data_IF_158798095543
#
_entry.id   IF_158798095543
#
_cell.length_a   1.000
_cell.length_b   1.000
_cell.length_c   1.000
_cell.angle_alpha   90.00
_cell.angle_beta   90.00
_cell.angle_gamma   90.00
#
_symmetry.space_group_name_H-M   'P 1'
#
loop_
_entity.id
_entity.type
_entity.pdbx_description
1 polymer ?
#
# COMPACT_ATOMS: atom_id res chain seq x y z
N UNK A 1 -16.91 0.01 -4.98
CA UNK A 1 -18.18 1.32 -4.97
C UNK A 1 -19.00 0.90 -3.92
N UNK A 2 -19.60 -0.42 -4.41
CA UNK A 2 -20.68 -0.66 -3.18
C UNK A 2 -20.12 -1.13 -2.08
N UNK A 3 -18.74 -1.89 -1.97
CA UNK A 3 -18.40 -2.13 -0.63
C UNK A 3 -18.23 -1.30 -0.28
N UNK A 4 -18.77 -1.23 1.12
CA UNK A 4 -18.40 -0.16 2.41
C UNK A 4 -16.78 -0.56 3.06
N UNK A 5 -16.12 -0.96 2.91
CA UNK A 5 -14.56 -0.77 3.10
C UNK A 5 -13.68 0.32 2.17
N UNK A 6 -14.33 0.22 1.24
CA UNK A 6 -13.76 1.37 0.06
C UNK A 6 -13.76 2.98 0.36
N UNK A 7 -15.06 2.88 1.00
CA UNK A 7 -15.33 4.30 2.02
C UNK A 7 -14.77 4.64 3.13
N UNK A 8 -14.54 3.64 4.04
CA UNK A 8 -13.67 3.48 5.24
C UNK A 8 -12.36 3.87 5.00
N UNK A 9 -11.77 3.66 3.81
CA UNK A 9 -10.54 3.11 3.60
C UNK A 9 -10.10 4.90 3.07
N UNK A 10 -11.09 5.36 1.97
CA UNK A 10 -10.96 6.52 1.22
C UNK A 10 -10.95 7.52 2.65
N UNK A 11 -12.14 7.50 3.76
CA UNK A 11 -11.95 8.56 4.64
C UNK A 11 -10.56 8.56 5.24
N UNK A 12 -10.27 7.57 5.45
CA UNK A 12 -9.01 7.46 6.57
C UNK A 12 -8.12 7.61 5.77
N UNK A 13 -7.39 7.63 4.89
CA UNK A 13 -7.03 8.16 3.70
C UNK A 13 -6.76 9.63 3.78
N UNK A 14 -7.73 10.20 4.06
CA UNK A 14 -8.07 12.17 3.86
C UNK A 14 -8.09 12.51 5.71
N UNK A 15 -8.22 12.10 6.23
CA UNK A 15 -7.89 12.18 7.68
C UNK A 15 -5.95 11.95 8.02
N UNK A 16 -5.33 10.80 7.43
CA UNK A 16 -4.28 10.46 7.54
C UNK A 16 -3.15 11.73 6.90
N UNK A 17 -4.57 12.41 5.75
CA UNK A 17 -3.54 12.75 4.71
C UNK A 17 -3.54 14.22 5.09
N UNK A 18 -4.52 15.08 6.11
CA UNK A 18 -4.86 15.99 6.68
C UNK A 18 -4.14 15.96 7.76
N UNK A 19 -3.81 14.98 8.45
CA UNK A 19 -3.37 14.99 9.82
C UNK A 19 -4.51 15.51 11.00
N UNK A 20 -5.86 14.63 10.35
CA UNK A 20 -6.93 14.90 11.28
C UNK A 20 -7.21 14.28 12.69
N UNK A 21 -7.44 14.49 13.92
CA UNK A 21 -7.69 13.29 15.00
C UNK A 21 -6.62 13.32 15.94
N UNK A 22 -5.09 14.00 15.10
CA UNK A 22 -3.71 14.07 15.53
C UNK A 22 -3.39 14.88 16.83
N UNK A 23 -4.03 16.25 16.62
CA UNK A 23 -3.96 17.39 17.19
C UNK A 23 -2.96 18.22 16.83
N UNK A 24 -1.76 17.94 16.20
CA UNK A 24 -0.47 18.67 15.59
C UNK A 24 -1.42 19.80 14.35
N UNK A 25 -2.14 19.42 13.87
CA UNK A 25 -2.97 20.98 13.28
C UNK A 25 -3.46 21.98 14.33
N UNK A 26 -4.15 21.18 15.37
CA UNK A 26 -4.99 22.17 16.51
C UNK A 26 -3.99 22.70 17.31
N UNK A 27 -2.11 22.41 17.24
CA UNK A 27 -1.15 22.85 18.29
C UNK A 27 -0.59 24.13 17.30
N UNK A 28 -0.54 23.67 15.64
CA UNK A 28 0.03 24.50 14.95
C UNK A 28 -0.87 25.87 15.04
N UNK A 29 -2.45 25.47 14.99
CA UNK A 29 -3.53 26.76 14.36
C UNK A 29 -3.17 27.41 16.06
N UNK A 30 -2.98 26.81 17.18
CA UNK A 30 -2.87 27.86 18.63
C UNK A 30 -1.47 28.81 18.40
N UNK A 31 -0.65 28.64 17.85
CA UNK A 31 0.26 29.67 17.51
C UNK A 31 0.09 30.83 16.42
N UNK A 32 -1.21 30.90 15.61
CA UNK A 32 -1.61 31.86 15.18
C UNK A 32 -2.12 33.06 15.03
N UNK A 33 -2.24 34.17 15.28
CA UNK A 33 -2.69 35.05 15.54
C UNK A 33 -4.42 35.45 15.34
N UNK A 34 -5.23 35.66 16.52
CA UNK A 34 -6.91 35.44 16.47
C UNK A 34 -7.38 36.02 15.54
N UNK A 35 -6.71 36.91 14.71
CA UNK A 35 -7.41 38.05 13.44
C UNK A 35 -6.58 36.99 11.87
N UNK A 36 -5.97 35.85 12.45
CA UNK A 36 -5.87 35.22 11.08
C UNK A 36 -6.68 34.51 9.86
N UNK A 37 -6.74 34.61 8.95
CA UNK A 37 -7.65 34.05 7.89
C UNK A 37 -7.33 32.55 7.96
N UNK A 38 -8.12 31.93 8.92
CA UNK A 38 -8.20 30.04 9.27
C UNK A 38 -9.12 29.48 7.67
N UNK A 39 -9.98 30.59 7.13
CA UNK A 39 -10.66 29.56 6.28
C UNK A 39 -9.87 29.79 4.74
N UNK A 40 -9.29 30.86 4.62
CA UNK A 40 -8.19 30.79 3.23
C UNK A 40 -7.32 29.45 3.42
N UNK A 41 -6.11 29.44 4.94
CA UNK A 41 -5.34 28.24 5.41
C UNK A 41 -6.23 27.11 4.51
N UNK A 42 -7.43 27.11 5.45
CA UNK A 42 -8.10 25.34 5.59
C UNK A 42 -8.12 24.69 4.18
N UNK A 43 -9.11 25.97 3.11
CA UNK A 43 -8.84 25.93 1.66
C UNK A 43 -7.30 25.02 1.07
N UNK A 44 -6.78 26.27 1.31
CA UNK A 44 -5.57 25.94 0.45
C UNK A 44 -4.68 25.18 0.86
N UNK A 45 -4.70 24.75 1.87
CA UNK A 45 -4.15 23.21 2.54
C UNK A 45 -4.88 22.30 1.82
N UNK A 46 -5.80 22.24 1.65
CA UNK A 46 -6.61 21.00 1.14
C UNK A 46 -6.76 20.98 0.19
N UNK A 47 -6.43 22.08 -0.63
CA UNK A 47 -6.52 21.84 -2.14
C UNK A 47 -4.74 21.63 -2.79
N UNK A 48 -4.26 21.85 -2.13
CA UNK A 48 -2.53 21.11 -2.42
C UNK A 48 -2.45 20.43 -1.74
N UNK A 49 -2.82 19.45 -0.62
CA UNK A 49 -2.99 18.39 -0.78
C UNK A 49 -3.82 17.55 -1.97
N UNK A 50 -5.16 17.92 -2.42
CA UNK A 50 -5.60 17.25 -3.36
C UNK A 50 -4.52 16.79 -4.41
N UNK A 51 -4.20 17.87 -5.24
CA UNK A 51 -3.41 18.77 -6.05
C UNK A 51 -1.60 17.41 -5.95
N UNK A 52 -1.11 18.01 -4.80
CA UNK A 52 0.17 16.61 -4.51
C UNK A 52 -0.28 15.25 -4.77
N UNK A 53 -1.42 15.00 -4.13
CA UNK A 53 -2.05 13.54 -4.38
C UNK A 53 -2.43 12.98 -5.57
N UNK A 54 -2.52 13.77 -6.32
CA UNK A 54 -2.71 13.33 -7.79
C UNK A 54 -1.59 13.25 -8.96
N UNK A 55 -0.77 14.36 -8.81
CA UNK A 55 0.49 14.60 -8.79
C UNK A 55 1.33 13.19 -8.54
N UNK A 56 1.10 12.69 -6.90
CA UNK A 56 1.97 12.11 -6.91
C UNK A 56 1.50 10.55 -7.33
N UNK A 57 0.44 10.41 -7.23
CA UNK A 57 -0.34 9.42 -8.49
C UNK A 57 -0.10 8.67 -9.34
N UNK A 58 0.17 9.97 -10.18
CA UNK A 58 0.42 9.68 -11.32
C UNK A 58 1.87 9.35 -11.91
N UNK A 59 2.59 10.14 -10.73
CA UNK A 59 4.23 9.80 -10.83
C UNK A 59 4.27 8.59 -10.38
N UNK A 60 3.50 7.92 -9.36
CA UNK A 60 3.41 6.49 -9.11
C UNK A 60 3.40 5.44 -10.28
N UNK A 61 2.29 5.69 -10.82
CA UNK A 61 1.67 4.87 -11.86
C UNK A 61 2.16 5.15 -13.35
N UNK A 62 3.22 5.98 -13.67
CA UNK A 62 3.99 6.08 -14.83
C UNK A 62 5.33 5.36 -14.39
N UNK A 63 5.75 5.40 -13.51
CA UNK A 63 6.99 4.30 -12.50
C UNK A 63 6.32 2.97 -12.62
N UNK A 64 5.36 2.81 -12.18
CA UNK A 64 4.78 1.01 -12.38
C UNK A 64 4.70 0.42 -13.40
N UNK A 65 4.20 1.26 -14.56
CA UNK A 65 3.64 1.26 -15.91
C UNK A 65 5.33 0.58 -16.91
N UNK A 66 6.06 1.89 -16.55
CA UNK A 66 7.78 1.75 -17.34
C UNK A 66 8.23 0.24 -16.36
N UNK A 67 7.94 -0.01 -15.18
CA UNK A 67 8.91 -1.29 -14.76
C UNK A 67 7.83 -2.72 -15.56
N UNK A 68 6.41 -2.49 -15.44
CA UNK A 68 5.51 -3.84 -16.18
C UNK A 68 6.20 -3.72 -17.49
N UNK A 69 6.35 -2.55 -18.00
CA UNK A 69 6.69 -2.42 -19.51
C UNK A 69 7.99 -3.17 -19.88
N UNK A 70 9.58 -3.03 -18.79
CA UNK A 70 10.64 -3.78 -18.80
C UNK A 70 10.64 -5.18 -18.64
N UNK A 71 9.53 -5.39 -17.53
CA UNK A 71 9.81 -6.78 -16.81
C UNK A 71 8.69 -7.51 -18.32
N UNK A 72 7.80 -7.20 -18.69
CA UNK A 72 6.96 -8.06 -19.57
C UNK A 72 7.87 -7.90 -21.28
N UNK A 73 8.39 -7.04 -21.56
CA UNK A 73 9.83 -7.30 -22.72
C UNK A 73 10.90 -8.17 -22.49
N UNK A 74 10.97 -8.67 -21.16
CA UNK A 74 12.20 -9.00 -20.99
C UNK A 74 11.56 -10.59 -20.81
N UNK A 75 10.08 -10.42 -20.27
CA UNK A 75 9.61 -12.21 -20.52
C UNK A 75 9.61 -12.41 -21.84
N UNK A 76 8.96 -11.68 -22.40
CA UNK A 76 8.34 -11.69 -23.94
C UNK A 76 10.34 -12.40 -24.35
N UNK A 77 11.59 -11.72 -24.40
CA UNK A 77 12.62 -12.42 -24.91
C UNK A 77 13.19 -13.63 -24.79
N UNK A 78 13.12 -14.09 -23.32
CA UNK A 78 13.08 -15.49 -22.58
C UNK A 78 12.68 -16.21 -23.16
N UNK A 79 11.06 -16.08 -23.13
CA UNK A 79 10.10 -16.83 -23.47
C UNK A 79 10.33 -17.42 -25.16
N UNK A 80 10.78 -16.00 -25.73
CA UNK A 80 11.24 -16.21 -27.61
C UNK A 80 12.14 -17.07 -27.69
N UNK A 81 13.16 -17.01 -27.23
CA UNK A 81 14.48 -17.80 -26.62
C UNK A 81 14.31 -19.34 -26.45
N UNK A 82 13.50 -19.66 -25.14
CA UNK A 82 12.66 -21.15 -25.12
C UNK A 82 12.40 -21.55 -26.53
N UNK A 83 11.17 -20.72 -27.17
CA UNK A 83 10.68 -21.21 -28.17
C UNK A 83 11.65 -21.67 -29.55
N UNK A 84 12.56 -20.92 -29.49
CA UNK A 84 13.65 -20.97 -30.60
C UNK A 84 14.52 -22.46 -30.45
N UNK A 85 14.83 -23.06 -29.18
CA UNK A 85 15.26 -24.21 -28.37
C UNK A 85 14.64 -25.06 -28.81
N UNK A 86 12.94 -24.81 -28.50
CA UNK A 86 12.17 -26.34 -29.17
C UNK A 86 12.13 -26.31 -30.25
N UNK A 87 12.17 -25.02 -31.28
CA UNK A 87 12.11 -25.20 -32.85
C UNK A 87 13.01 -26.26 -33.80
N UNK A 88 12.10 -27.53 -34.38
CA UNK A 88 12.46 -28.40 -34.88
C UNK A 88 12.36 -29.72 -33.84
N UNK A 89 12.42 -30.05 -32.58
CA UNK A 89 12.28 -31.14 -32.34
C UNK A 89 10.97 -30.76 -31.55
N UNK A 90 10.18 -30.14 -30.98
CA UNK A 90 8.61 -30.42 -30.38
C UNK A 90 7.66 -29.62 -31.44
N UNK A 91 8.68 -28.41 -32.35
CA UNK A 91 7.48 -26.83 -32.35
C UNK A 91 7.93 -27.21 -34.08
N UNK A 92 6.90 -27.48 -35.18
CA UNK A 92 7.51 -27.36 -36.61
C UNK A 92 7.64 -26.31 -37.11
N UNK A 93 8.80 -25.52 -38.01
CA UNK A 93 8.45 -24.22 -38.15
C UNK A 93 7.65 -23.64 -39.20
N UNK A 94 6.96 -24.47 -40.14
CA UNK A 94 5.46 -24.16 -40.59
C UNK A 94 4.20 -23.75 -39.94
N UNK A 95 4.65 -23.40 -38.51
CA UNK A 95 3.20 -23.11 -37.50
C UNK A 95 3.58 -21.39 -37.49
N UNK A 96 4.51 -20.92 -37.75
CA UNK A 96 4.85 -19.50 -37.20
C UNK A 96 5.04 -19.08 -38.79
N UNK A 97 3.83 -17.27 -38.33
CA UNK A 97 4.32 -16.88 -39.25
C UNK A 97 5.35 -16.19 -40.10
N UNK A 98 5.25 -16.37 -41.71
CA UNK A 98 6.91 -15.73 -42.17
C UNK A 98 7.33 -14.80 -41.74
N UNK A 99 6.69 -13.44 -41.37
CA UNK A 99 6.63 -12.19 -41.29
C UNK A 99 7.47 -11.56 -40.04
N UNK A 100 7.75 -12.77 -39.16
CA UNK A 100 8.30 -12.63 -37.49
C UNK A 100 9.76 -12.86 -37.79
N UNK A 101 10.60 -11.85 -37.53
CA UNK A 101 12.23 -12.14 -36.87
C UNK A 101 11.94 -12.67 -35.95
N UNK A 102 12.41 -13.57 -35.30
CA UNK A 102 13.25 -13.68 -34.34
C UNK A 102 14.07 -12.78 -33.08
N UNK A 103 14.98 -12.00 -34.27
CA UNK A 103 15.90 -11.29 -33.44
C UNK A 103 15.06 -10.07 -33.18
N UNK A 104 13.76 -9.52 -33.38
CA UNK A 104 12.97 -8.61 -32.55
C UNK A 104 11.59 -8.64 -32.59
N UNK A 105 10.90 -9.69 -31.50
CA UNK A 105 9.62 -9.90 -31.32
C UNK A 105 9.02 -8.94 -30.90
N UNK A 106 8.19 -8.27 -31.59
CA UNK A 106 6.72 -7.73 -30.91
C UNK A 106 5.98 -7.93 -29.98
N UNK A 107 5.41 -7.11 -29.24
CA UNK A 107 4.28 -7.75 -27.82
C UNK A 107 3.41 -8.64 -28.61
N UNK A 108 2.84 -7.80 -29.34
CA UNK A 108 1.09 -8.17 -30.93
C UNK A 108 1.87 -9.57 -31.74
N UNK A 109 3.12 -9.78 -31.99
CA UNK A 109 3.84 -11.07 -32.64
C UNK A 109 3.58 -11.90 -31.65
N UNK A 110 4.25 -11.89 -30.43
CA UNK A 110 4.45 -12.82 -29.81
C UNK A 110 3.38 -13.68 -29.12
N UNK A 111 2.06 -12.22 -28.66
CA UNK A 111 0.93 -12.89 -28.31
C UNK A 111 -0.22 -13.91 -29.78
N UNK A 112 0.41 -13.24 -31.00
CA UNK A 112 0.14 -14.56 -32.36
C UNK A 112 1.00 -16.35 -32.21
N UNK A 113 2.25 -15.95 -32.05
CA UNK A 113 3.22 -17.21 -32.06
C UNK A 113 2.62 -17.94 -30.50
N UNK A 114 2.03 -17.63 -29.14
CA UNK A 114 1.50 -17.92 -28.21
C UNK A 114 -0.12 -18.96 -28.48
N UNK A 115 -0.90 -17.74 -29.25
CA UNK A 115 -1.88 -18.11 -29.62
C UNK A 115 -2.03 -19.43 -30.86
N UNK A 116 -0.97 -19.44 -31.30
CA UNK A 116 -1.01 -20.37 -32.10
C UNK A 116 -0.24 -21.87 -31.52
N UNK A 117 0.80 -21.47 -30.87
CA UNK A 117 1.22 -23.03 -30.17
C UNK A 117 0.07 -23.11 -29.39
N UNK A 118 -0.65 -22.42 -28.29
CA UNK A 118 -1.70 -23.23 -27.70
C UNK A 118 -2.63 -23.61 -28.42
N UNK A 119 -3.01 -23.58 -29.48
CA UNK A 119 -4.35 -23.65 -30.43
C UNK A 119 -3.51 -25.57 -30.84
N UNK A 120 -2.22 -25.67 -31.22
CA UNK A 120 -1.50 -27.11 -31.85
C UNK A 120 -1.83 -27.97 -30.69
N UNK A 121 -0.63 -27.18 -29.82
CA UNK A 121 -0.35 -27.97 -28.35
C UNK A 121 -1.61 -28.29 -26.92
N UNK A 122 -2.71 -28.34 -27.09
CA UNK A 122 -3.82 -27.81 -26.30
C UNK A 122 -3.11 -28.29 -25.17
N UNK A 123 -2.76 -29.62 -25.05
CA UNK A 123 -2.63 -30.21 -23.89
C UNK A 123 -1.12 -30.58 -23.00
N UNK A 124 -0.22 -30.41 -24.64
CA UNK A 124 1.81 -30.27 -23.82
C UNK A 124 1.92 -28.59 -23.61
N UNK A 125 1.26 -27.54 -23.55
CA UNK A 125 1.34 -26.57 -23.49
C UNK A 125 2.20 -25.93 -22.30
N UNK A 126 1.40 -26.44 -21.38
CA UNK A 126 1.76 -26.64 -19.90
C UNK A 126 3.35 -27.05 -19.54
N UNK A 127 3.71 -28.32 -20.32
CA UNK A 127 4.95 -28.73 -20.33
C UNK A 127 6.51 -28.00 -20.67
N UNK A 128 5.89 -26.88 -21.97
CA UNK A 128 7.08 -25.93 -22.08
C UNK A 128 7.64 -25.20 -20.86
N UNK A 129 6.92 -24.87 -19.92
CA UNK A 129 7.79 -24.22 -18.93
C UNK A 129 7.42 -22.42 -19.71
N UNK A 130 6.85 -21.87 -19.97
CA UNK A 130 6.56 -20.55 -21.18
C UNK A 130 5.93 -19.86 -19.59
N UNK A 131 6.56 -18.56 -19.37
CA UNK A 131 5.74 -17.96 -18.00
C UNK A 131 5.02 -16.83 -18.75
N UNK A 132 3.88 -16.51 -18.07
CA UNK A 132 2.79 -15.53 -18.60
C UNK A 132 3.47 -14.18 -18.64
N UNK A 133 3.62 -13.80 -20.21
CA UNK A 133 4.03 -12.36 -20.36
C UNK A 133 2.92 -11.79 -20.74
N UNK A 134 2.29 -11.58 -19.72
CA UNK A 134 0.69 -10.39 -19.76
C UNK A 134 1.12 -9.44 -18.49
N UNK A 135 1.30 -7.61 -19.23
CA UNK A 135 1.39 -6.62 -18.84
C UNK A 135 -0.18 -6.20 -17.91
N UNK A 136 -0.87 -6.82 -17.45
CA UNK A 136 -2.07 -6.68 -16.98
C UNK A 136 -2.09 -7.51 -15.90
N UNK A 137 -1.38 -9.06 -15.90
CA UNK A 137 -0.60 -8.93 -14.54
C UNK A 137 0.07 -8.64 -13.76
N UNK A 138 1.06 -8.43 -14.36
CA UNK A 138 2.15 -7.30 -13.97
C UNK A 138 1.83 -6.02 -13.26
N UNK A 139 0.50 -5.71 -13.68
CA UNK A 139 0.07 -4.16 -13.30
C UNK A 139 -1.06 -4.62 -11.72
N UNK A 140 -1.99 -5.74 -11.63
CA UNK A 140 -2.85 -6.47 -10.69
C UNK A 140 -1.84 -7.40 -10.02
N UNK A 141 -0.72 -7.01 -10.14
CA UNK A 141 0.07 -7.69 -9.20
C UNK A 141 1.08 -6.31 -8.26
N UNK A 142 0.62 -5.10 -8.30
CA UNK A 142 0.59 -4.47 -7.28
C UNK A 142 1.19 -4.16 -5.95
N UNK A 143 2.47 -3.61 -5.88
CA UNK A 143 2.71 -4.10 -4.51
C UNK A 143 1.94 -2.76 -3.52
N UNK A 144 1.59 -3.37 -2.53
CA UNK A 144 0.82 -2.45 -1.19
C UNK A 144 2.15 -2.31 -0.23
N UNK A 145 2.05 -0.80 0.30
CA UNK A 145 2.56 -0.38 1.81
C UNK A 145 3.94 -0.17 1.35
N UNK A 146 4.88 -0.68 2.08
CA UNK A 146 6.71 -0.49 2.43
C UNK A 146 7.19 -1.02 1.14
N UNK A 147 6.57 -2.19 0.18
CA UNK A 147 7.12 -2.59 -0.93
C UNK A 147 7.12 -2.40 -1.80
N UNK A 148 6.38 -0.93 -2.18
CA UNK A 148 6.35 -0.35 -3.54
C UNK A 148 7.46 0.62 -3.03
N UNK A 149 7.54 1.72 -2.36
CA UNK A 149 9.20 2.04 -2.66
C UNK A 149 10.13 1.59 -2.14
N UNK A 150 10.12 0.80 -1.81
CA UNK A 150 11.45 -0.07 -1.07
C UNK A 150 11.96 -1.21 -2.35
N UNK A 151 11.19 -1.87 -2.99
CA UNK A 151 11.10 -3.10 -3.96
C UNK A 151 10.65 -2.19 -5.14
N UNK A 152 9.15 -2.09 -5.96
CA UNK A 152 8.97 -1.64 -7.06
C UNK A 152 9.71 -0.79 -7.99
N UNK A 153 9.48 0.64 -6.92
CA UNK A 153 10.09 1.95 -7.09
C UNK A 153 12.34 2.01 -7.30
N UNK A 154 12.69 0.94 -6.43
CA UNK A 154 14.30 0.87 -6.76
C UNK A 154 14.93 -0.01 -7.90
N UNK A 155 13.94 -1.03 -8.23
CA UNK A 155 13.82 -1.87 -9.18
C UNK A 155 13.66 -1.02 -10.34
N UNK A 156 12.87 -0.26 -10.33
CA UNK A 156 12.02 0.53 -11.61
C UNK A 156 13.70 1.47 -12.16
N UNK A 157 14.10 1.98 -10.98
CA UNK A 157 15.25 2.65 -10.71
C UNK A 157 16.53 2.83 -11.36
N UNK A 158 16.46 1.44 -11.34
CA UNK A 158 18.42 0.76 -11.58
C UNK A 158 17.95 0.26 -13.69
N UNK A 159 17.08 0.74 -13.82
CA UNK A 159 17.42 0.98 -15.17
C UNK A 159 16.98 2.14 -15.67
N UNK A 160 16.84 3.02 -15.18
CA UNK A 160 17.26 4.28 -15.49
C UNK A 160 18.36 5.21 -15.65
N UNK A 161 18.75 5.50 -16.27
CA UNK A 161 20.41 6.39 -17.14
C UNK A 161 20.31 7.30 -16.04
N UNK A 162 21.89 7.12 -15.31
CA UNK A 162 22.14 8.18 -14.15
C UNK A 162 21.31 7.47 -12.66
N UNK A 163 21.33 6.18 -13.30
CA UNK A 163 20.35 5.52 -11.88
C UNK A 163 20.69 6.06 -10.00
N UNK A 164 22.13 6.46 -9.71
CA UNK A 164 22.67 6.98 -8.81
C UNK A 164 21.88 8.23 -8.56
N UNK A 165 21.76 9.42 -9.15
CA UNK A 165 21.47 10.20 -8.79
C UNK A 165 19.82 10.61 -9.12
N UNK A 166 18.92 9.64 -9.53
CA UNK A 166 17.72 9.36 -8.96
C UNK A 166 17.42 8.84 -7.22
N UNK A 167 18.28 7.28 -7.55
CA UNK A 167 18.32 7.38 -5.88
C UNK A 167 18.31 7.83 -5.16
N UNK A 168 19.36 8.71 -5.36
CA UNK A 168 19.75 9.83 -3.86
C UNK A 168 18.39 10.85 -3.73
N UNK A 169 17.71 11.77 -4.44
CA UNK A 169 16.48 12.53 -5.03
C UNK A 169 15.68 11.59 -4.45
N UNK A 170 14.97 10.42 -4.84
CA UNK A 170 13.65 9.80 -4.40
C UNK A 170 14.22 9.23 -2.57
N UNK A 171 15.41 8.81 -2.21
CA UNK A 171 14.98 8.68 -0.88
C UNK A 171 15.48 10.05 0.28
N UNK A 172 15.58 11.18 -0.19
CA UNK A 172 15.61 12.26 0.14
C UNK A 172 14.55 12.55 0.05
N UNK A 173 13.76 12.73 -0.94
CA UNK A 173 12.22 12.80 -1.17
C UNK A 173 11.69 12.12 0.05
N UNK A 174 11.40 10.84 0.08
CA UNK A 174 11.04 9.90 1.56
C UNK A 174 11.40 10.47 2.42
N UNK A 175 12.59 11.00 3.07
CA UNK A 175 13.10 11.46 4.04
C UNK A 175 12.34 12.61 4.57
N UNK A 176 12.61 13.52 3.27
CA UNK A 176 11.68 14.90 3.81
C UNK A 176 10.07 14.90 3.84
N UNK A 177 9.45 13.49 3.39
CA UNK A 177 8.35 13.62 3.44
C UNK A 177 7.82 13.15 5.09
N UNK A 178 8.62 12.17 5.74
CA UNK A 178 8.88 11.47 6.73
C UNK A 178 8.97 12.50 8.23
N UNK A 179 10.22 13.34 7.69
CA UNK A 179 10.02 14.52 8.84
C UNK A 179 9.24 15.04 8.68
N UNK A 180 9.09 15.88 7.56
CA UNK A 180 7.76 16.90 7.73
C UNK A 180 6.80 16.55 8.37
N UNK A 181 5.76 15.18 8.37
CA UNK A 181 5.37 14.70 9.06
C UNK A 181 5.35 14.54 10.60
N UNK A 182 6.36 13.97 10.82
CA UNK A 182 7.34 13.66 12.46
C UNK A 182 7.00 15.19 13.25
N UNK A 183 7.40 16.21 12.40
CA UNK A 183 7.21 17.42 13.10
C UNK A 183 6.08 18.02 13.66
N UNK A 184 4.97 17.65 12.72
CA UNK A 184 3.39 17.90 13.18
C UNK A 184 3.16 16.83 14.25
N UNK A 185 3.51 15.60 14.27
CA UNK A 185 2.82 14.57 15.27
C UNK A 185 3.90 14.78 16.67
N UNK A 186 4.86 15.12 16.59
CA UNK A 186 5.47 15.59 17.85
C UNK A 186 5.04 16.91 18.20
N UNK A 187 4.53 17.72 18.16
CA UNK A 187 4.17 19.45 18.23
C UNK A 187 2.74 19.10 18.81
N UNK A 188 1.99 18.12 18.21
CA UNK A 188 0.64 17.57 18.52
C UNK A 188 1.02 16.80 20.17
N UNK A 189 1.98 16.07 20.67
CA UNK A 189 2.16 15.88 22.02
C UNK A 189 2.83 16.56 22.86
N UNK A 190 3.99 17.16 22.08
CA UNK A 190 4.46 18.44 23.25
C UNK A 190 3.30 19.29 23.79
N UNK A 191 2.47 19.77 22.62
CA UNK A 191 1.92 20.97 23.13
C UNK A 191 0.95 21.03 24.39
N UNK A 192 0.25 19.82 24.24
CA UNK A 192 -0.73 19.44 25.63
C UNK A 192 -0.14 19.17 26.85
N UNK A 193 0.95 18.50 26.78
CA UNK A 193 2.18 18.69 27.56
C UNK A 193 2.54 19.40 28.67
N UNK A 194 2.56 20.53 27.69
CA UNK A 194 3.66 21.66 28.16
C UNK A 194 2.27 22.44 28.59
N UNK A 195 1.24 22.81 27.52
CA UNK A 195 0.03 23.74 28.29
C UNK A 195 -0.23 23.27 29.70
N UNK A 196 -0.49 21.97 29.83
CA UNK A 196 -0.97 21.32 31.24
C UNK A 196 0.38 21.80 32.25
N UNK A 197 1.39 21.21 32.32
CA UNK A 197 2.61 20.93 33.53
C UNK A 197 3.04 22.15 33.42
N UNK A 198 3.42 23.40 32.77
CA UNK A 198 4.33 24.14 32.37
C UNK A 198 5.74 23.96 32.16
N UNK A 199 5.88 23.30 32.27
CA UNK A 199 7.66 22.78 31.88
C UNK A 199 8.18 23.12 30.93
N UNK A 200 9.56 23.54 30.70
CA UNK A 200 10.44 23.80 29.33
C UNK A 200 10.32 23.31 28.72
N UNK A 201 10.11 23.28 27.62
CA UNK A 201 9.70 22.37 26.26
C UNK A 201 10.89 21.51 25.63
N UNK A 202 12.03 21.95 26.23
CA UNK A 202 12.90 21.27 25.72
C UNK A 202 13.19 20.05 26.41
N UNK A 203 12.93 19.98 27.63
CA UNK A 203 13.47 18.29 28.45
C UNK A 203 12.23 18.01 28.03
N UNK A 204 10.79 17.76 27.51
CA UNK A 204 9.86 17.23 27.48
C UNK A 204 10.06 16.39 25.87
N UNK A 205 10.76 17.61 25.48
CA UNK A 205 11.58 17.49 23.72
C UNK A 205 12.15 15.92 23.78
N UNK A 206 13.22 16.36 24.73
CA UNK A 206 14.07 15.13 24.80
C UNK A 206 13.61 14.02 24.81
N UNK A 207 12.74 13.87 26.12
CA UNK A 207 11.70 12.91 26.55
C UNK A 207 11.50 11.43 25.82
N UNK A 208 10.77 12.79 25.37
CA UNK A 208 9.71 12.13 24.03
C UNK A 208 10.61 11.12 22.97
N UNK A 209 12.07 12.13 22.45
CA UNK A 209 12.35 11.69 21.82
C UNK A 209 13.14 10.37 22.18
N UNK A 210 14.10 10.37 23.59
CA UNK A 210 14.62 8.69 24.45
C UNK A 210 13.56 7.91 23.99
N UNK A 211 12.47 8.15 24.94
CA UNK A 211 10.96 7.01 24.56
C UNK A 211 10.57 6.14 23.26
N UNK A 212 10.36 7.34 22.42
CA UNK A 212 10.29 6.85 20.64
C UNK A 212 11.67 6.23 20.54
N UNK A 213 12.91 6.49 20.58
CA UNK A 213 13.95 5.06 20.43
C UNK A 213 14.11 4.05 21.20
N UNK A 214 13.80 4.00 22.32
CA UNK A 214 13.32 2.66 23.07
C UNK A 214 12.37 2.09 22.59
N UNK A 215 11.24 2.42 22.04
CA UNK A 215 10.00 2.02 21.75
C UNK A 215 10.45 1.78 20.11
N UNK A 216 10.79 2.25 19.73
CA UNK A 216 11.52 2.22 17.76
C UNK A 216 12.63 0.88 17.78
N UNK A 217 13.23 0.64 18.56
CA UNK A 217 14.15 -0.20 18.84
C UNK A 217 13.16 -1.91 18.67
N UNK A 218 12.00 -1.98 19.08
CA UNK A 218 11.20 -2.89 18.38
C UNK A 218 11.17 -3.34 16.85
N UNK A 219 10.51 -2.16 16.41
CA UNK A 219 10.76 -2.45 15.18
C UNK A 219 11.98 -3.17 14.28
N UNK A 220 13.28 -3.03 15.01
CA UNK A 220 14.42 -3.23 14.10
C UNK A 220 14.55 -4.92 14.54
N UNK A 221 14.38 -5.62 15.47
CA UNK A 221 13.90 -7.07 15.00
C UNK A 221 13.65 -7.74 13.83
N UNK A 222 14.13 -8.81 13.45
CA UNK A 222 13.98 -9.78 12.50
C UNK A 222 12.37 -9.85 12.07
N UNK A 223 11.90 -9.85 12.89
CA UNK A 223 9.62 -9.95 12.71
C UNK A 223 9.47 -8.47 13.02
N UNK A 224 10.39 -7.49 12.75
CA UNK A 224 9.77 -6.38 13.01
C UNK A 224 9.14 -5.58 12.10
N UNK A 225 9.24 -6.14 10.64
CA UNK A 225 8.24 -5.49 9.11
C UNK A 225 6.69 -5.90 9.83
N UNK A 226 6.85 -7.20 10.67
CA UNK A 226 5.54 -7.80 11.08
C UNK A 226 4.54 -6.63 11.83
N UNK A 227 5.44 -6.16 12.96
CA UNK A 227 4.95 -5.44 13.96
C UNK A 227 4.33 -3.84 13.43
N UNK A 228 5.21 -3.63 12.28
CA UNK A 228 5.28 -2.20 11.99
C UNK A 228 3.56 -2.44 11.12
N UNK A 229 3.99 -3.47 10.23
CA UNK A 229 2.13 -3.57 9.53
C UNK A 229 1.13 -3.60 10.36
N UNK A 230 0.91 -4.31 11.47
CA UNK A 230 0.01 -4.54 12.77
C UNK A 230 -0.12 -3.38 13.55
N UNK A 231 0.89 -3.06 13.93
CA UNK A 231 0.96 -1.29 14.39
C UNK A 231 -0.08 -0.30 13.43
N UNK A 232 0.55 -0.14 11.94
CA UNK A 232 0.11 0.64 11.40
C UNK A 232 -1.66 0.52 10.83
N UNK A 233 -2.17 -0.86 10.81
CA UNK A 233 -3.51 -1.56 10.69
C UNK A 233 -4.21 -1.27 11.66
N UNK A 234 -4.06 -1.90 13.05
CA UNK A 234 -4.35 -1.79 13.82
C UNK A 234 -4.59 -0.99 14.89
N UNK A 235 -3.21 -0.06 15.34
CA UNK A 235 -3.12 0.81 16.27
C UNK A 235 -3.00 2.28 15.81
N UNK A 236 -2.60 2.27 14.36
CA UNK A 236 -3.23 4.05 14.08
C UNK A 236 -4.71 4.20 13.36
N UNK A 237 -4.74 3.48 12.56
CA UNK A 237 -6.22 3.42 11.80
C UNK A 237 -7.45 3.20 12.40
N UNK A 238 -7.05 2.21 13.42
CA UNK A 238 -8.64 2.20 14.25
C UNK A 238 -8.82 3.00 15.51
N UNK A 239 -7.91 3.84 15.51
CA UNK A 239 -8.75 4.83 16.74
C UNK A 239 -8.44 6.30 16.31
N UNK A 240 -8.29 6.06 15.26
CA UNK A 240 -8.28 8.10 14.66
C UNK A 240 -9.64 8.47 14.35
N UNK A 241 -10.84 7.18 13.99
CA UNK A 241 -11.74 7.53 13.19
C UNK A 241 -12.92 8.05 14.71
N UNK A 242 -12.74 7.00 15.77
CA UNK A 242 -13.43 7.47 16.59
C UNK A 242 -13.30 8.68 17.46
N UNK A 243 -12.16 8.76 17.09
CA UNK A 243 -11.02 10.47 17.96
C UNK A 243 -12.12 11.21 16.78
N UNK A 244 -11.93 11.58 15.52
CA UNK A 244 -12.71 12.62 14.76
C UNK A 244 -14.19 12.51 15.16
N UNK A 245 -14.59 11.57 14.90
CA UNK A 245 -16.52 11.86 15.60
C UNK A 245 -16.46 12.87 16.92
N UNK A 246 -15.55 12.02 18.10
CA UNK A 246 -15.74 12.38 19.08
C UNK A 246 -15.46 14.22 19.09
N UNK A 247 -14.37 14.94 18.30
CA UNK A 247 -14.28 15.96 18.32
C UNK A 247 -15.04 16.57 17.87
N UNK A 248 -15.80 16.28 16.50
CA UNK A 248 -16.92 16.73 15.30
C UNK A 248 -17.65 17.02 16.51
N UNK A 249 -18.40 15.94 17.65
CA UNK A 249 -19.93 16.08 18.28
C UNK A 249 -19.29 16.77 19.30
N UNK A 250 -18.07 16.98 19.82
CA UNK A 250 -17.62 17.96 20.88
C UNK A 250 -17.92 19.63 20.23
N UNK A 251 -17.29 19.57 19.31
CA UNK A 251 -17.96 21.04 18.55
C UNK A 251 -19.26 21.57 18.39
N UNK A 252 -19.78 20.73 17.32
CA UNK A 252 -20.75 20.88 16.63
C UNK A 252 -22.15 21.30 17.78
N UNK A 253 -21.94 20.04 18.68
CA UNK A 253 -23.41 19.88 19.62
C UNK A 253 -22.81 20.33 21.05
N UNK A 254 -21.93 20.18 21.86
CA UNK A 254 -21.43 20.30 22.96
C UNK A 254 -21.04 22.07 23.41
N UNK A 255 -19.86 22.03 22.23
CA UNK A 255 -19.92 23.48 22.23
C UNK A 255 -21.30 24.62 21.66
N UNK A 256 -21.53 23.75 20.36
CA UNK A 256 -22.55 24.62 19.97
C UNK A 256 -22.61 24.98 19.04
N UNK A 257 -23.02 24.41 17.56
CA UNK A 257 -22.52 24.99 16.00
C UNK A 257 -22.87 26.60 15.97
N UNK A 258 -24.09 27.36 16.74
CA UNK A 258 -24.12 28.51 16.73
C UNK A 258 -23.59 29.64 17.45
N UNK A 259 -22.43 29.21 18.22
CA UNK A 259 -21.81 30.12 19.37
C UNK A 259 -20.54 30.06 18.04
N UNK A 260 -19.89 28.45 18.17
CA UNK A 260 -18.16 28.26 16.96
C UNK A 260 -18.77 29.53 16.12
N UNK A 261 -19.57 29.05 14.81
CA UNK A 261 -20.43 30.15 13.87
C UNK A 261 -20.09 31.39 13.97
N UNK A 262 -20.44 32.37 15.29
CA UNK A 262 -20.25 33.35 16.06
C UNK A 262 -18.77 33.92 16.44
N UNK A 263 -18.21 32.98 16.73
CA UNK A 263 -16.73 33.20 17.31
C UNK A 263 -16.24 32.95 15.88
N UNK A 264 -15.66 32.48 14.88
CA UNK A 264 -15.52 32.01 13.62
C UNK A 264 -15.80 33.77 12.79
N UNK A 265 -16.85 34.21 12.90
CA UNK A 265 -17.15 35.19 12.12
C UNK A 265 -16.67 36.86 13.39
N UNK A 266 -16.33 36.11 14.32
CA UNK A 266 -15.52 37.44 14.91
C UNK A 266 -14.25 37.65 14.49
N UNK A 267 -13.49 36.34 14.34
CA UNK A 267 -12.54 36.02 13.89
C UNK A 267 -12.22 36.48 12.34
N UNK A 268 -13.08 35.58 11.38
CA UNK A 268 -12.80 35.97 10.22
C UNK A 268 -12.97 37.78 10.09
N UNK A 269 -13.92 38.33 10.33
CA UNK A 269 -14.72 39.83 9.90
C UNK A 269 -15.91 39.39 8.87
N UNK A 270 -15.68 38.38 8.78
CA UNK A 270 -16.72 37.98 7.32
C UNK A 270 -17.49 37.18 7.66
N UNK A 271 -19.31 36.55 6.92
CA UNK A 271 -19.96 35.29 7.39
C UNK A 271 -19.22 34.30 6.38
N UNK A 272 -19.41 33.35 6.98
CA UNK A 272 -18.90 32.00 6.14
C UNK A 272 -20.16 31.62 5.35
N UNK A 273 -20.20 30.81 3.91
CA UNK A 273 -21.30 30.38 3.67
C UNK A 273 -22.00 29.64 4.42
N UNK A 274 -23.37 29.30 4.71
CA UNK A 274 -24.37 28.93 5.53
C UNK A 274 -24.27 27.27 5.52
N UNK A 275 -23.58 27.12 3.90
CA UNK A 275 -23.62 25.48 3.81
C UNK A 275 -22.61 24.90 4.78
N UNK A 276 -21.78 25.46 5.31
CA UNK A 276 -20.85 24.85 6.84
C UNK A 276 -21.58 24.63 7.94
N UNK A 277 -22.44 25.43 7.93
CA UNK A 277 -23.54 25.26 9.56
C UNK A 277 -24.12 23.95 9.12
N UNK A 278 -24.84 23.67 8.06
CA UNK A 278 -25.40 22.43 7.93
C UNK A 278 -24.04 20.85 8.08
N UNK A 279 -23.26 21.63 7.40
CA UNK A 279 -22.36 20.06 7.14
C UNK A 279 -21.64 19.97 8.44
N UNK A 280 -21.27 20.49 9.15
CA UNK A 280 -20.55 20.34 10.75
C UNK A 280 -21.67 19.91 11.40
N UNK A 281 -22.99 20.40 11.28
CA UNK A 281 -23.84 20.38 12.70
C UNK A 281 -24.62 18.63 12.24
N UNK A 282 -24.98 18.63 10.77
CA UNK A 282 -25.65 17.33 10.66
C UNK A 282 -25.37 15.95 9.30
N UNK A 283 -24.29 16.25 8.51
CA UNK A 283 -24.20 15.91 7.12
C UNK A 283 -22.80 15.20 8.10
N UNK A 284 -21.57 15.35 8.41
CA UNK A 284 -20.60 15.29 9.35
C UNK A 284 -20.63 13.87 10.38
N UNK A 285 -21.60 14.65 11.27
CA UNK A 285 -21.54 13.81 11.90
C UNK A 285 -21.92 12.32 11.83
N UNK A 286 -23.04 12.37 10.63
CA UNK A 286 -23.94 11.55 10.05
C UNK A 286 -22.63 10.27 9.37
N UNK A 287 -22.13 11.24 8.50
CA UNK A 287 -21.28 10.73 7.57
C UNK A 287 -19.85 9.58 8.23
N UNK A 288 -19.78 10.08 9.79
CA UNK A 288 -18.74 9.72 10.85
C UNK A 288 -18.82 8.43 11.16
N UNK A 289 -19.71 8.40 11.92
CA UNK A 289 -20.71 7.62 12.61
C UNK A 289 -21.24 6.53 11.73
N UNK A 290 -21.28 6.69 10.01
CA UNK A 290 -21.53 5.79 9.17
C UNK A 290 -20.78 4.71 9.40
N UNK A 291 -19.07 5.34 8.85
CA UNK A 291 -17.89 4.77 8.60
C UNK A 291 -17.50 3.93 10.10
N UNK A 292 -17.83 4.95 11.34
CA UNK A 292 -17.76 4.23 12.56
C UNK A 292 -18.34 2.64 12.58
N UNK A 293 -20.04 2.87 12.48
CA UNK A 293 -20.41 1.41 12.52
C UNK A 293 -20.13 0.50 11.62
N UNK A 294 -20.05 0.83 10.40
CA UNK A 294 -19.57 0.04 9.44
C UNK A 294 -17.88 -1.04 9.97
N UNK A 295 -16.89 -0.30 10.04
CA UNK A 295 -15.73 -0.58 11.06
C UNK A 295 -15.86 -1.63 12.09
N UNK A 296 -16.98 -1.10 13.08
CA UNK A 296 -16.62 -1.82 14.00
C UNK A 296 -17.31 -3.40 13.84
N UNK A 297 -18.59 -3.25 12.87
CA UNK A 297 -19.44 -4.62 12.38
C UNK A 297 -18.21 -5.27 11.84
N UNK A 298 -17.57 -4.75 10.52
CA UNK A 298 -16.13 -5.44 10.14
C UNK A 298 -15.51 -6.34 11.18
N UNK A 299 -14.92 -5.60 11.57
CA UNK A 299 -14.19 -6.35 12.90
C UNK A 299 -14.84 -7.18 13.72
N UNK A 300 -15.93 -7.29 13.90
CA UNK A 300 -16.95 -8.17 14.49
C UNK A 300 -17.42 -9.41 14.05
N UNK A 301 -16.94 -9.42 12.81
CA UNK A 301 -17.47 -10.50 11.33
C UNK A 301 -16.18 -11.12 10.97
N UNK A 302 -15.31 -10.22 10.92
CA UNK A 302 -13.95 -10.92 10.50
C UNK A 302 -12.73 -10.79 12.05
N UNK A 303 -12.23 -12.10 12.11
CA UNK A 303 -11.30 -12.60 12.50
C UNK A 303 -10.18 -11.12 12.31
N UNK A 304 -8.84 -10.65 13.21
CA UNK A 304 -8.25 -10.01 12.90
C UNK A 304 -7.23 -10.79 12.47
N UNK A 305 -6.05 -10.79 10.78
CA UNK A 305 -5.12 -11.20 10.10
C UNK A 305 -4.10 -10.68 9.74
N UNK A 306 -2.53 -10.95 9.53
CA UNK A 306 -1.84 -10.29 9.02
C UNK A 306 -1.18 -11.93 7.97
N UNK A 307 -0.67 -10.60 7.46
CA UNK A 307 0.76 -11.87 6.02
C UNK A 307 1.34 -12.24 6.75
N UNK A 308 2.25 -13.39 6.55
CA UNK A 308 3.66 -14.09 6.96
C UNK A 308 4.06 -14.55 5.83
N UNK A 309 5.20 -14.23 5.68
CA UNK A 309 5.76 -15.09 4.96
C UNK A 309 6.56 -16.27 5.36
N UNK A 310 6.67 -17.74 4.54
CA UNK A 310 7.13 -19.13 4.71
C UNK A 310 7.81 -19.09 3.87
N UNK A 311 9.27 -19.54 4.19
CA UNK A 311 10.28 -20.18 3.36
C UNK A 311 9.76 -21.71 2.82
N UNK A 312 8.98 -22.46 3.38
CA UNK A 312 8.70 -23.54 2.86
C UNK A 312 7.82 -23.78 1.75
N UNK A 313 7.03 -22.79 1.81
CA UNK A 313 6.21 -23.04 0.65
C UNK A 313 7.20 -22.45 -1.11
N UNK A 314 8.32 -22.28 -0.82
CA UNK A 314 9.36 -21.98 -1.80
C UNK A 314 9.76 -23.24 -2.76
N UNK A 315 9.04 -23.46 -3.72
CA UNK A 315 9.08 -24.93 -4.76
C UNK A 315 10.42 -25.11 -4.76
N UNK A 316 11.17 -25.83 -4.69
CA UNK A 316 12.33 -26.39 -5.17
C UNK A 316 12.84 -26.16 -6.58
N UNK A 317 11.96 -25.82 -7.14
CA UNK A 317 12.66 -24.87 -8.71
C UNK A 317 13.23 -24.05 -8.42
N UNK A 318 13.32 -22.94 -7.68
CA UNK A 318 13.25 -21.42 -7.27
C UNK A 318 14.79 -21.76 -6.54
N UNK A 319 14.97 -22.64 -5.34
CA UNK A 319 16.10 -22.96 -4.72
C UNK A 319 17.52 -22.96 -5.95
N UNK A 320 17.13 -24.07 -6.58
CA UNK A 320 18.08 -24.64 -7.64
C UNK A 320 18.38 -23.62 -8.86
N UNK A 321 17.93 -22.50 -9.01
CA UNK A 321 18.37 -21.55 -9.92
C UNK A 321 19.29 -20.17 -8.76
N UNK A 322 19.36 -20.70 -7.50
CA UNK A 322 20.42 -19.63 -6.83
C UNK A 322 21.85 -20.68 -6.55
N UNK A 323 21.97 -21.92 -6.98
CA UNK A 323 23.06 -22.44 -6.89
C UNK A 323 24.14 -22.26 -8.42
N UNK A 324 23.53 -21.98 -9.44
CA UNK A 324 23.95 -22.01 -10.95
C UNK A 324 24.30 -20.42 -10.95
N UNK A 325 24.20 -19.51 -10.49
CA UNK A 325 24.42 -18.20 -10.24
C UNK A 325 25.74 -17.40 -9.11
N UNK A 326 26.94 -17.86 -9.69
CA UNK A 326 28.06 -17.36 -8.20
C UNK A 326 28.92 -17.04 -9.26
N UNK A 327 28.69 -17.16 -10.38
CA UNK A 327 30.34 -17.27 -11.46
C UNK A 327 30.06 -15.58 -12.47
N UNK A 328 28.18 -15.31 -12.64
CA UNK A 328 28.37 -13.67 -13.74
C UNK A 328 27.91 -12.44 -12.79
N UNK A 329 28.80 -11.31 -12.37
CA UNK A 329 28.21 -10.25 -12.00
C UNK A 329 27.87 -9.59 -12.85
N UNK A 330 26.30 -9.92 -13.57
CA UNK A 330 25.52 -9.07 -14.20
C UNK A 330 24.30 -10.15 -14.28
N UNK A 331 23.26 -10.32 -13.68
CA UNK A 331 22.03 -10.53 -13.90
C UNK A 331 21.20 -10.75 -12.84
N UNK A 332 20.51 -9.61 -12.03
CA UNK A 332 19.74 -9.90 -11.06
C UNK A 332 18.62 -9.97 -11.72
N UNK A 333 17.85 -11.49 -11.42
CA UNK A 333 16.47 -11.64 -11.69
C UNK A 333 16.22 -12.28 -10.88
N UNK A 334 16.15 -11.67 -9.53
CA UNK A 334 15.68 -11.96 -8.17
C UNK A 334 13.80 -12.08 -8.45
N UNK A 335 13.23 -13.19 -9.42
CA UNK A 335 11.75 -12.74 -9.08
C UNK A 335 11.48 -13.36 -7.69
N UNK A 336 10.39 -12.49 -7.02
CA UNK A 336 10.67 -12.03 -5.30
C UNK A 336 9.00 -11.93 -5.04
N UNK A 337 7.98 -12.08 -4.19
CA UNK A 337 7.06 -12.38 -4.13
C UNK A 337 5.99 -11.02 -4.08
N UNK A 338 5.51 -11.04 -4.83
CA UNK A 338 4.15 -10.35 -5.55
C UNK A 338 3.20 -11.33 -4.60
N UNK A 339 2.52 -10.88 -3.83
CA UNK A 339 1.21 -11.25 -3.22
C UNK A 339 0.67 -10.77 -2.07
N UNK A 340 -0.03 -9.73 -2.06
CA UNK A 340 -0.83 -9.39 -0.85
C UNK A 340 -1.58 -8.88 -1.16
N UNK A 341 -2.92 -9.61 -1.05
CA UNK A 341 -4.22 -8.99 -1.66
C UNK A 341 -5.16 -8.87 -0.06
N UNK A 342 -5.52 -7.48 -0.06
CA UNK A 342 -6.39 -7.85 1.12
C UNK A 342 -7.68 -8.53 1.28
N UNK A 343 -7.70 -8.64 2.29
CA UNK A 343 -9.14 -9.78 2.47
C UNK A 343 -10.34 -8.72 2.44
N UNK A 344 -11.21 -8.94 1.18
CA UNK A 344 -12.12 -9.39 1.36
C UNK A 344 -12.24 -9.33 -0.62
N UNK A 345 -12.93 -10.75 -0.84
CA UNK A 345 -13.99 -10.95 -2.12
C UNK A 345 -14.38 -12.40 -2.00
N UNK A 346 -15.86 -12.34 -1.69
CA UNK A 346 -16.71 -13.10 -1.69
C UNK A 346 -16.62 -15.03 -0.84
N UNK A 347 -17.23 -14.91 0.08
CA UNK A 347 -17.56 -16.09 0.97
C UNK A 347 -18.20 -16.99 -0.21
N UNK A 348 -17.55 -17.83 -1.24
CA UNK A 348 -18.37 -19.21 -1.45
C UNK A 348 -17.54 -19.97 -0.78
N UNK A 349 -18.66 -20.34 0.41
CA UNK A 349 -18.56 -21.62 1.07
C UNK A 349 -18.19 -22.83 0.33
N UNK A 350 -16.99 -22.95 1.28
CA UNK A 350 -16.69 -24.89 1.80
C UNK A 350 -15.45 -24.98 2.77
N UNK A 351 -16.52 -24.91 3.92
CA UNK A 351 -16.06 -25.28 5.28
C UNK A 351 -15.47 -26.83 4.62
N UNK A 352 -13.71 -26.84 4.84
CA UNK A 352 -13.08 -28.49 5.49
C UNK A 352 -13.07 -28.61 7.10
N UNK A 353 -14.43 -29.10 7.09
CA UNK A 353 -14.25 -30.03 8.73
C UNK A 353 -13.17 -31.13 8.47
N UNK A 354 -12.26 -31.44 9.72
CA UNK A 354 -11.79 -32.72 9.82
C UNK A 354 -12.16 -33.99 9.47
N UNK A 355 -11.54 -35.04 8.72
CA UNK A 355 -11.37 -35.90 8.61
C UNK A 355 -10.70 -36.80 7.71
N UNK A 356 -9.62 -37.63 8.57
CA UNK A 356 -8.93 -38.63 7.96
C UNK A 356 -9.66 -39.01 6.20
N UNK A 357 -8.91 -38.86 5.35
CA UNK A 357 -8.72 -39.88 4.24
C UNK A 357 -7.93 -39.77 2.90
N UNK A 358 -7.21 -40.17 3.22
CA UNK A 358 -6.01 -40.09 1.63
C UNK A 358 -6.65 -40.78 0.24
N UNK A 359 -6.68 -39.37 -0.38
CA UNK A 359 -6.46 -39.13 -2.34
C UNK A 359 -5.61 -38.53 -2.93
N UNK A 360 -5.11 -38.71 -4.13
CA UNK A 360 -4.20 -38.11 -4.66
C UNK A 360 -4.26 -36.95 -4.83
N UNK A 361 -3.82 -36.21 -5.76
CA UNK A 361 -3.29 -34.92 -5.82
C UNK A 361 -4.13 -34.91 -7.13
N UNK A 362 -5.28 -33.80 -7.62
CA UNK A 362 -5.32 -32.94 -8.94
C UNK A 362 -5.14 -31.99 -8.85
N UNK A 363 -3.91 -32.18 -9.94
CA UNK A 363 -3.22 -30.71 -10.13
C UNK A 363 -3.49 -29.12 -10.93
N UNK A 364 -4.08 -28.48 -9.79
CA UNK A 364 -4.64 -27.11 -9.98
C UNK A 364 -3.07 -26.34 -10.42
N UNK A 365 -2.78 -26.23 -11.52
CA UNK A 365 -1.33 -25.48 -11.87
C UNK A 365 -1.87 -23.88 -12.03
N UNK A 366 -1.78 -23.00 -10.57
CA UNK A 366 -1.87 -21.76 -11.07
C UNK A 366 -0.92 -21.11 -9.70
N UNK A 367 0.48 -21.04 -9.84
CA UNK A 367 1.04 -20.49 -8.19
C UNK A 367 0.53 -19.25 -8.17
N UNK A 368 0.15 -19.08 -7.30
CA UNK A 368 -0.35 -17.72 -6.38
C UNK A 368 0.34 -17.85 -4.83
N UNK A 369 1.05 -16.97 -4.26
CA UNK A 369 1.55 -16.78 -3.10
C UNK A 369 2.10 -17.66 -2.02
N UNK A 370 3.68 -17.07 -1.80
CA UNK A 370 4.48 -17.64 -0.53
C UNK A 370 4.03 -17.00 0.56
N UNK A 371 2.90 -16.20 0.73
CA UNK A 371 2.20 -15.69 2.07
C UNK A 371 0.99 -16.62 2.66
N UNK A 372 1.38 -16.68 3.70
CA UNK A 372 0.04 -16.99 4.45
C UNK A 372 -0.61 -16.13 5.27
N UNK A 373 -1.80 -16.01 5.10
CA UNK A 373 -3.00 -15.18 6.18
C UNK A 373 -3.03 -16.10 7.41
N UNK A 374 -2.26 -15.57 8.82
CA UNK A 374 -2.19 -15.79 10.03
C UNK A 374 -3.20 -15.05 11.00
N UNK A 375 -3.56 -15.77 11.68
CA UNK A 375 -4.90 -14.95 12.75
C UNK A 375 -3.34 -14.37 13.97
N UNK A 376 -4.41 -13.15 14.23
CA UNK A 376 -3.02 -12.53 15.32
C UNK A 376 -3.01 -13.42 16.75
N UNK A 377 -3.95 -14.32 16.88
CA UNK A 377 -3.92 -15.10 18.24
C UNK A 377 -2.77 -16.05 18.08
N UNK A 378 -2.45 -16.40 16.66
CA UNK A 378 -1.53 -17.25 16.75
C UNK A 378 0.00 -16.93 16.69
N UNK A 379 -0.13 -15.73 16.84
CA UNK A 379 1.68 -14.97 16.88
C UNK A 379 2.28 -15.45 17.94
N UNK A 380 1.91 -16.44 19.00
CA UNK A 380 2.65 -16.85 20.06
C UNK A 380 3.57 -18.21 19.67
N UNK A 381 3.28 -18.81 18.72
CA UNK A 381 3.32 -20.30 18.19
C UNK A 381 3.96 -20.20 17.02
N UNK A 382 4.31 -18.59 15.95
CA UNK A 382 5.04 -18.78 14.57
C UNK A 382 6.32 -17.96 15.22
N UNK A 383 7.00 -17.60 16.39
CA UNK A 383 7.47 -16.62 17.09
C UNK A 383 9.02 -16.94 17.37
N UNK A 384 8.81 -18.88 17.16
CA UNK A 384 9.94 -19.65 17.72
C UNK A 384 11.03 -19.93 17.12
#
# INVERSE_FOLDING_TARGET
>A
MLDPTVWRDAAIQIFFALGLGCGGVIAFSSYNKKDNNCHSDAVLVSFINFFTSILATLVVFAVLGFKANIVTTKCVELNTQKIVGYLGTEISYDVIPPHIDFSKVSREDYQQIIGVIRGVKENDFSQLGLDSCDITEELNQGVQGTGLAFIAFTEAMTHFPGSPFWSVMFFLMLMSLGLGSMFGNMEGIITPIVDTFKIRKEYITVGCCILSFFVGLMFVQRSGNYFVSMMDEYSASLPLLPIVFLENVAVAWIYGTDRFYEDLKEMLGFRPFRVYYYMWKYITPLLLLAMLVASLVQMGLAPPTYTAWIQELVSPAALLMEEDEEDDVSLLQVKTPSEALSPMTSISSSRKESSSRQTDPETNSHDSANYVVVDITEMTESVV
#
